data_IF_961594166672
#
_entry.id   IF_961594166672
#
_cell.length_a   1.000
_cell.length_b   1.000
_cell.length_c   1.000
_cell.angle_alpha   90.00
_cell.angle_beta   90.00
_cell.angle_gamma   90.00
#
_symmetry.space_group_name_H-M   'P 1'
#
loop_
_entity.id
_entity.type
_entity.pdbx_description
1 polymer ?
#
# COMPACT_ATOMS: atom_id res chain seq x y z
N UNK A 1 40.52 -37.82 15.18
CA UNK A 1 39.03 -37.82 14.28
C UNK A 1 38.13 -36.69 15.78
N UNK A 2 38.20 -35.72 15.65
CA UNK A 2 37.25 -34.84 16.50
C UNK A 2 36.17 -34.45 15.22
N UNK A 3 34.92 -34.68 15.70
CA UNK A 3 33.87 -34.26 14.74
C UNK A 3 33.13 -32.66 15.13
N UNK A 4 33.43 -31.66 14.26
CA UNK A 4 32.83 -30.70 14.64
C UNK A 4 31.08 -30.81 14.23
N UNK A 5 30.32 -30.36 15.70
CA UNK A 5 29.41 -30.40 15.23
C UNK A 5 28.89 -28.99 15.16
N UNK A 6 28.53 -28.46 13.84
CA UNK A 6 27.89 -26.78 13.29
C UNK A 6 26.13 -26.47 13.75
N UNK A 7 26.30 -26.14 14.94
CA UNK A 7 25.07 -25.42 15.37
C UNK A 7 24.36 -24.52 14.52
N UNK A 8 23.44 -24.94 13.56
CA UNK A 8 23.34 -23.68 12.22
C UNK A 8 21.67 -23.07 13.25
N UNK A 9 22.35 -21.48 13.94
CA UNK A 9 21.04 -21.09 14.57
C UNK A 9 20.85 -20.37 13.67
N UNK A 10 19.48 -20.87 13.61
CA UNK A 10 18.02 -20.15 12.98
C UNK A 10 17.72 -19.13 13.79
N UNK A 11 18.21 -17.99 13.07
CA UNK A 11 18.33 -16.74 13.46
C UNK A 11 15.94 -16.62 13.00
N UNK A 12 15.34 -16.77 13.87
CA UNK A 12 13.79 -16.52 13.46
C UNK A 12 13.84 -15.35 13.33
N UNK A 13 13.99 -14.24 12.26
CA UNK A 13 13.72 -12.82 12.10
C UNK A 13 12.20 -12.79 11.88
N UNK A 14 11.76 -12.04 13.04
CA UNK A 14 10.03 -11.62 12.71
C UNK A 14 10.02 -10.61 11.99
N UNK A 15 9.59 -10.70 10.83
CA UNK A 15 9.09 -10.32 9.98
C UNK A 15 7.88 -9.11 10.24
N UNK A 16 8.20 -7.97 10.78
CA UNK A 16 6.96 -6.77 10.97
C UNK A 16 6.63 -6.82 10.06
N UNK A 17 5.11 -7.43 9.45
CA UNK A 17 4.34 -6.97 8.57
C UNK A 17 4.15 -5.50 9.11
N UNK A 18 4.42 -4.29 8.41
CA UNK A 18 4.31 -2.99 8.44
C UNK A 18 2.26 -3.12 8.10
N UNK A 19 1.59 -3.25 8.81
CA UNK A 19 0.11 -2.87 8.37
C UNK A 19 -0.24 -1.92 7.40
N UNK A 20 -1.00 -1.53 6.56
CA UNK A 20 -1.21 -0.95 5.34
C UNK A 20 -2.13 0.07 6.45
N UNK A 21 -1.95 1.80 5.92
CA UNK A 21 -2.86 2.63 6.73
C UNK A 21 -3.92 2.76 6.56
N UNK A 22 -5.17 3.21 6.49
CA UNK A 22 -6.74 3.58 6.11
C UNK A 22 -7.22 4.03 6.94
N UNK A 23 -7.49 5.20 6.29
CA UNK A 23 -8.56 6.34 6.67
C UNK A 23 -10.02 6.12 6.28
N UNK A 24 -10.78 6.47 7.54
CA UNK A 24 -12.02 6.76 6.68
C UNK A 24 -13.04 8.05 6.87
N UNK A 25 -12.78 8.31 5.61
CA UNK A 25 -13.15 9.72 5.23
C UNK A 25 -14.81 9.56 5.22
N UNK A 26 -15.90 9.95 6.45
CA UNK A 26 -16.86 9.45 6.77
C UNK A 26 -17.99 9.16 5.69
N UNK A 27 -19.03 8.85 5.73
CA UNK A 27 -20.24 8.65 4.60
C UNK A 27 -20.61 9.89 4.13
N UNK A 28 -21.86 10.04 2.95
CA UNK A 28 -22.40 10.80 2.69
C UNK A 28 -23.53 10.82 2.72
N UNK A 29 -25.00 11.20 2.39
CA UNK A 29 -25.69 10.93 2.35
C UNK A 29 -26.45 12.35 1.79
N UNK A 30 -27.63 12.51 0.19
CA UNK A 30 -28.28 13.14 0.05
C UNK A 30 -29.51 12.86 0.71
N UNK A 31 -29.98 12.09 1.38
CA UNK A 31 -31.58 11.84 2.60
C UNK A 31 -31.30 12.47 3.45
N UNK A 32 -32.32 13.02 3.56
CA UNK A 32 -32.50 13.69 4.96
C UNK A 32 -32.66 12.91 6.09
N UNK A 33 -33.36 11.63 6.12
CA UNK A 33 -33.45 10.74 7.26
C UNK A 33 -32.22 10.31 7.69
N UNK A 34 -31.14 10.78 7.03
CA UNK A 34 -29.58 9.82 6.84
C UNK A 34 -28.61 10.91 7.86
N UNK A 35 -28.86 12.11 7.37
CA UNK A 35 -27.73 13.83 8.53
C UNK A 35 -26.99 13.11 9.72
N UNK A 36 -27.90 12.67 10.19
CA UNK A 36 -27.44 12.46 11.31
C UNK A 36 -26.91 10.76 11.92
N UNK A 37 -27.49 10.15 10.72
CA UNK A 37 -26.73 8.67 11.39
C UNK A 37 -25.54 8.30 10.22
N UNK A 38 -25.20 9.06 9.00
CA UNK A 38 -23.93 8.23 8.37
C UNK A 38 -22.28 8.79 9.40
N UNK A 39 -22.45 9.59 10.19
CA UNK A 39 -21.29 10.05 11.05
C UNK A 39 -21.38 8.70 12.28
N UNK A 40 -22.30 7.84 12.57
CA UNK A 40 -22.17 7.06 13.68
C UNK A 40 -21.99 5.66 12.75
N UNK A 41 -22.81 5.56 11.25
CA UNK A 41 -22.28 4.30 10.53
C UNK A 41 -20.85 4.69 10.48
N UNK A 42 -19.78 5.68 10.28
CA UNK A 42 -18.65 5.64 9.69
C UNK A 42 -17.75 5.18 10.99
N UNK A 43 -18.37 5.84 12.59
CA UNK A 43 -17.73 5.03 13.07
C UNK A 43 -17.44 3.62 13.83
N UNK A 44 -18.66 3.42 13.62
CA UNK A 44 -19.08 1.59 13.76
C UNK A 44 -18.41 0.95 12.00
N UNK A 45 -17.92 1.35 11.48
CA UNK A 45 -17.72 0.89 10.02
C UNK A 45 -15.47 1.28 10.84
N UNK A 46 -15.34 1.68 11.17
CA UNK A 46 -14.05 2.38 12.22
C UNK A 46 -13.63 0.96 12.93
N UNK A 47 -14.34 1.21 14.12
CA UNK A 47 -14.74 -0.04 14.77
C UNK A 47 -14.15 -1.08 14.32
N UNK A 48 -15.15 -2.12 13.52
CA UNK A 48 -14.87 -3.02 12.58
C UNK A 48 -13.59 -3.46 12.17
N UNK A 49 -13.17 -2.23 11.58
CA UNK A 49 -11.39 -2.07 11.18
C UNK A 49 -10.58 -2.02 11.63
N UNK A 50 -10.72 -1.52 13.06
CA UNK A 50 -9.77 -1.76 13.61
C UNK A 50 -9.17 -3.13 14.44
N UNK A 51 -10.43 -4.23 14.01
CA UNK A 51 -10.27 -5.37 14.60
C UNK A 51 -9.50 -6.18 13.80
N UNK A 52 -9.20 -5.60 12.44
CA UNK A 52 -8.80 -6.49 10.83
C UNK A 52 -7.15 -7.10 11.03
N UNK A 53 -6.73 -7.84 11.22
CA UNK A 53 -5.25 -7.67 11.41
C UNK A 53 -4.72 -7.11 10.04
N UNK A 54 -3.03 -6.65 10.04
CA UNK A 54 -2.80 -6.26 8.58
C UNK A 54 -3.01 -4.94 8.45
N UNK A 55 -3.89 -4.13 8.64
CA UNK A 55 -3.99 -2.91 8.44
C UNK A 55 -4.47 -1.92 9.84
N UNK A 56 -3.55 -0.22 9.72
CA UNK A 56 -3.94 0.24 10.83
C UNK A 56 -4.71 1.42 10.50
N UNK A 57 -5.89 1.53 11.48
CA UNK A 57 -6.81 2.97 10.73
C UNK A 57 -6.44 4.22 11.57
N UNK A 58 -6.54 5.13 10.79
CA UNK A 58 -6.49 6.30 11.38
C UNK A 58 -7.15 6.64 11.93
N UNK A 59 -7.15 7.66 13.36
CA UNK A 59 -8.16 8.12 14.20
C UNK A 59 -9.18 9.46 13.71
N UNK A 60 -10.38 9.55 13.61
CA UNK A 60 -11.11 10.15 12.82
C UNK A 60 -11.08 11.71 13.28
N UNK A 61 -10.86 12.40 14.00
CA UNK A 61 -10.87 13.07 14.89
C UNK A 61 -9.74 13.90 14.19
N UNK A 62 -8.00 13.40 14.30
CA UNK A 62 -7.49 13.72 13.15
C UNK A 62 -7.51 14.17 11.27
N UNK A 63 -8.42 13.28 10.93
CA UNK A 63 -9.12 13.67 9.61
C UNK A 63 -9.85 14.59 9.44
N UNK A 64 -10.51 14.93 10.55
CA UNK A 64 -11.41 15.81 10.98
C UNK A 64 -10.74 17.42 10.62
N UNK A 65 -9.68 17.82 11.26
CA UNK A 65 -8.70 18.39 11.72
C UNK A 65 -8.33 19.06 10.33
N UNK A 66 -7.79 17.94 9.21
CA UNK A 66 -7.31 17.81 8.45
C UNK A 66 -8.03 18.56 7.32
N UNK A 67 -9.50 17.96 7.13
CA UNK A 67 -10.36 18.12 6.11
C UNK A 67 -10.35 19.59 6.78
N UNK A 68 -10.75 20.60 7.44
CA UNK A 68 -11.18 21.39 8.53
C UNK A 68 -10.29 22.32 7.74
N UNK A 69 -9.09 22.26 7.46
CA UNK A 69 -8.04 23.19 7.15
C UNK A 69 -7.76 23.22 5.85
N UNK A 70 -7.93 22.69 5.38
CA UNK A 70 -8.09 21.80 3.70
C UNK A 70 -9.72 23.34 2.96
N UNK A 71 -10.46 22.51 3.82
CA UNK A 71 -12.41 23.29 3.40
C UNK A 71 -11.89 24.52 3.18
N UNK A 72 -11.40 25.22 4.36
CA UNK A 72 -11.02 26.59 4.60
C UNK A 72 -10.11 27.02 3.43
N UNK A 73 -9.24 26.60 2.92
CA UNK A 73 -8.26 26.93 2.54
C UNK A 73 -8.82 26.81 0.88
N UNK A 74 -8.81 26.13 0.13
CA UNK A 74 -9.62 25.48 -0.99
C UNK A 74 -10.83 24.91 -1.50
N UNK A 75 -11.95 24.75 -0.50
CA UNK A 75 -12.90 24.27 -0.61
C UNK A 75 -12.96 22.62 -1.19
N UNK A 76 -13.29 21.92 -0.38
CA UNK A 76 -12.88 20.14 -0.98
C UNK A 76 -13.82 19.79 -1.62
N UNK A 77 -13.92 19.20 -2.82
CA UNK A 77 -14.95 17.97 -3.28
C UNK A 77 -14.43 16.95 -2.79
N UNK A 78 -15.56 15.90 -2.87
CA UNK A 78 -15.03 14.48 -2.68
C UNK A 78 -15.18 13.51 -4.00
N UNK A 79 -13.99 14.35 -4.61
CA UNK A 79 -12.99 14.16 -5.90
C UNK A 79 -12.10 13.38 -5.42
N UNK A 80 -11.50 12.68 -6.57
CA UNK A 80 -10.16 11.54 -6.48
C UNK A 80 -9.18 12.57 -6.45
N UNK A 81 -8.92 13.87 -6.30
CA UNK A 81 -7.62 14.30 -5.66
C UNK A 81 -8.04 14.96 -4.21
N UNK A 82 -8.93 15.51 -3.99
CA UNK A 82 -8.98 15.98 -2.62
C UNK A 82 -8.91 14.55 -1.55
N UNK A 83 -9.28 13.55 -2.08
CA UNK A 83 -9.21 12.30 -1.42
C UNK A 83 -7.47 12.24 -1.24
N UNK A 84 -6.73 12.20 -2.24
CA UNK A 84 -5.66 11.99 -2.45
C UNK A 84 -4.92 12.97 -1.56
N UNK A 85 -5.23 13.93 -1.18
CA UNK A 85 -4.52 15.42 -0.49
C UNK A 85 -4.70 14.84 0.97
N UNK A 86 -6.08 14.89 1.21
CA UNK A 86 -6.51 14.58 2.78
C UNK A 86 -5.30 12.92 2.85
N UNK A 87 -5.53 12.30 2.53
CA UNK A 87 -4.73 11.11 2.66
C UNK A 87 -3.48 11.10 2.92
N UNK A 88 -2.49 11.76 2.26
CA UNK A 88 -1.29 12.39 2.96
C UNK A 88 -0.87 12.88 3.68
N UNK A 89 -1.53 14.05 3.93
CA UNK A 89 -1.25 14.43 4.85
C UNK A 89 -1.84 13.86 6.70
N UNK A 90 -2.70 13.07 6.13
CA UNK A 90 -2.88 11.93 7.17
C UNK A 90 -2.08 10.56 7.34
N UNK A 91 -1.17 10.59 6.26
CA UNK A 91 -0.42 9.30 6.03
C UNK A 91 -1.04 8.20 5.89
N UNK A 92 -2.14 8.26 5.08
CA UNK A 92 -2.68 6.62 5.36
C UNK A 92 -2.37 6.43 3.28
N UNK A 93 -2.15 5.19 3.67
CA UNK A 93 -2.18 4.75 1.76
C UNK A 93 -3.26 4.61 1.03
N UNK A 94 -4.45 3.99 1.72
CA UNK A 94 -5.65 3.97 0.94
C UNK A 94 -6.63 5.02 2.02
N UNK A 95 -7.84 5.75 1.85
CA UNK A 95 -8.84 6.21 2.21
C UNK A 95 -10.15 5.27 1.72
N UNK A 96 -10.94 4.96 2.45
CA UNK A 96 -12.57 4.46 2.74
C UNK A 96 -12.62 6.15 2.39
N UNK A 97 -14.11 6.16 1.44
CA UNK A 97 -15.25 7.14 1.25
C UNK A 97 -16.05 5.94 0.81
N UNK A 98 -17.67 7.23 1.29
CA UNK A 98 -18.95 6.44 0.65
C UNK A 98 -20.11 6.99 1.17
N UNK A 99 -20.73 6.64 0.78
CA UNK A 99 -22.50 7.26 0.58
C UNK A 99 -23.48 6.28 0.77
N UNK A 100 -24.71 7.18 1.94
CA UNK A 100 -25.22 5.71 1.90
C UNK A 100 -27.12 6.61 1.35
N UNK A 101 -27.59 5.78 0.82
CA UNK A 101 -29.34 6.38 -0.25
C UNK A 101 -30.04 5.27 0.13
N UNK A 102 -31.55 5.67 -0.02
CA UNK A 102 -32.75 5.34 0.21
C UNK A 102 -32.93 4.59 -1.03
N UNK A 103 -33.56 3.16 -1.60
CA UNK A 103 -33.69 2.64 -2.73
C UNK A 103 -34.78 1.41 -2.26
N UNK A 104 -35.94 1.75 -2.99
CA UNK A 104 -36.98 1.14 -2.69
C UNK A 104 -37.45 0.36 -1.38
N UNK A 105 -37.61 1.62 -0.16
CA UNK A 105 -37.48 1.31 1.02
C UNK A 105 -36.36 0.88 1.82
N UNK A 106 -35.31 0.25 1.06
CA UNK A 106 -33.94 -0.11 1.66
C UNK A 106 -32.95 0.58 1.82
N UNK A 107 -32.14 0.93 2.87
CA UNK A 107 -30.89 1.30 2.72
C UNK A 107 -29.96 0.89 1.97
N UNK A 108 -29.06 1.03 1.21
CA UNK A 108 -28.03 0.91 0.28
C UNK A 108 -26.98 1.94 0.83
N UNK A 109 -26.08 1.12 1.40
CA UNK A 109 -24.06 2.13 1.85
C UNK A 109 -23.56 1.46 1.10
N UNK A 110 -22.69 2.18 0.48
CA UNK A 110 -21.65 2.17 -0.56
C UNK A 110 -20.61 2.62 -0.18
N UNK A 111 -19.72 1.91 0.04
CA UNK A 111 -17.97 2.26 0.24
C UNK A 111 -17.08 1.77 -0.79
N UNK A 112 -16.16 3.11 -0.79
CA UNK A 112 -15.06 2.90 -2.14
C UNK A 112 -13.88 2.85 -1.06
N UNK A 113 -12.99 1.67 -1.38
CA UNK A 113 -11.41 1.98 -1.45
C UNK A 113 -10.57 2.66 -2.72
N UNK A 114 -10.25 3.66 -1.86
CA UNK A 114 -9.38 4.80 -2.72
C UNK A 114 -7.45 4.67 -2.24
N UNK A 115 -6.98 4.11 -3.85
CA UNK A 115 -5.68 4.24 -3.78
C UNK A 115 -4.48 5.75 -3.52
N UNK A 116 -4.39 6.26 -2.19
CA UNK A 116 -3.84 7.36 -1.69
C UNK A 116 -2.78 7.90 -3.34
N UNK A 117 -1.80 6.74 -3.28
CA UNK A 117 -1.16 7.96 -4.31
C UNK A 117 -1.43 7.74 -5.70
N UNK A 118 -2.07 6.44 -6.30
CA UNK A 118 -2.67 6.60 -7.60
C UNK A 118 -3.93 7.45 -7.82
N UNK A 119 -4.90 7.84 -6.59
CA UNK A 119 -6.28 8.31 -6.82
C UNK A 119 -7.11 7.25 -7.78
N UNK A 120 -6.38 6.12 -7.56
CA UNK A 120 -7.55 4.68 -8.37
C UNK A 120 -8.76 4.18 -7.31
N UNK A 121 -9.95 4.15 -7.47
CA UNK A 121 -10.80 2.86 -6.49
C UNK A 121 -10.00 1.67 -6.85
N UNK A 122 -9.49 1.19 -6.07
CA UNK A 122 -9.41 -0.23 -5.73
C UNK A 122 -10.32 -1.18 -6.07
N UNK A 123 -11.24 -0.71 -5.18
CA UNK A 123 -12.15 -2.14 -4.74
C UNK A 123 -13.77 -0.94 -4.49
N UNK A 124 -14.79 -1.27 -4.68
CA UNK A 124 -16.08 -0.99 -4.16
C UNK A 124 -17.09 -2.00 -3.16
N UNK A 125 -17.43 -1.78 -2.19
CA UNK A 125 -17.86 -2.26 -0.98
C UNK A 125 -19.25 -2.24 -1.25
N UNK A 126 -20.24 -2.97 -1.06
CA UNK A 126 -21.80 -2.28 -1.56
C UNK A 126 -23.02 -3.01 -0.32
N UNK A 127 -23.83 -2.92 0.74
CA UNK A 127 -24.70 -3.42 1.71
C UNK A 127 -25.98 -2.98 1.78
N UNK A 128 -26.83 -3.16 1.25
CA UNK A 128 -28.23 -3.19 1.44
C UNK A 128 -28.29 -3.99 3.16
N UNK A 129 -29.77 -2.83 3.15
CA UNK A 129 -30.29 -3.59 4.75
C UNK A 129 -31.49 -2.75 4.88
N UNK A 130 -32.47 -3.54 5.35
CA UNK A 130 -33.78 -2.70 5.45
C UNK A 130 -34.43 -1.93 7.34
N UNK A 131 -33.00 -2.96 8.26
CA UNK A 131 -33.03 -2.51 9.20
C UNK A 131 -31.62 -2.00 10.16
N UNK A 132 -31.92 -1.82 11.31
CA UNK A 132 -30.44 -0.85 11.95
C UNK A 132 -29.85 -2.54 12.63
N UNK A 133 -30.84 -3.48 12.99
CA UNK A 133 -30.42 -4.27 13.50
C UNK A 133 -29.35 -5.09 12.26
N UNK A 134 -29.91 -5.17 11.12
CA UNK A 134 -29.78 -6.34 9.69
C UNK A 134 -28.08 -5.39 9.10
N UNK A 135 -28.09 -3.99 9.54
CA UNK A 135 -27.12 -3.67 9.24
C UNK A 135 -25.32 -4.12 10.32
N UNK A 136 -26.12 -3.65 11.54
CA UNK A 136 -24.98 -4.05 12.71
C UNK A 136 -24.39 -5.47 12.42
N UNK A 137 -25.70 -6.63 11.89
CA UNK A 137 -25.14 -8.00 11.43
C UNK A 137 -24.08 -8.19 10.67
N UNK A 138 -24.43 -7.14 9.19
CA UNK A 138 -23.48 -7.65 8.55
C UNK A 138 -22.70 -6.44 8.11
N UNK A 139 -22.43 -5.53 9.56
CA UNK A 139 -21.19 -4.91 9.58
C UNK A 139 -19.69 -5.32 9.31
N UNK A 140 -19.62 -6.04 10.34
CA UNK A 140 -18.00 -6.98 10.11
C UNK A 140 -17.91 -7.55 8.96
N UNK A 141 -18.99 -8.51 7.81
CA UNK A 141 -18.44 -8.76 6.64
C UNK A 141 -18.22 -7.60 6.11
N UNK A 142 -18.60 -6.37 5.49
CA UNK A 142 -18.84 -5.20 5.02
C UNK A 142 -17.45 -4.36 5.51
N UNK A 143 -16.76 -4.58 6.23
CA UNK A 143 -15.86 -3.86 6.87
C UNK A 143 -14.56 -4.66 6.37
N UNK A 144 -14.56 -6.14 6.41
CA UNK A 144 -13.77 -7.00 5.81
C UNK A 144 -13.62 -6.75 3.99
N UNK A 145 -14.86 -6.91 3.51
CA UNK A 145 -15.39 -6.24 2.35
C UNK A 145 -14.79 -5.20 1.90
N UNK A 146 -14.34 -3.79 2.54
CA UNK A 146 -13.99 -2.41 2.01
C UNK A 146 -12.43 -2.67 2.55
N UNK A 147 -11.65 -3.92 2.61
CA UNK A 147 -10.26 -3.77 2.66
C UNK A 147 -10.05 -5.07 1.88
N UNK A 148 -10.62 -5.82 1.24
CA UNK A 148 -10.59 -6.95 0.77
C UNK A 148 -9.11 -6.68 -0.68
N UNK A 149 -9.22 -5.51 -1.31
CA UNK A 149 -7.89 -4.99 -2.25
C UNK A 149 -7.44 -4.60 -1.99
N UNK A 150 -7.08 -4.29 -0.75
CA UNK A 150 -6.17 -3.66 -0.41
C UNK A 150 -4.53 -3.82 -0.97
N UNK A 151 -3.65 -3.00 -1.11
CA UNK A 151 -2.39 -3.16 -2.08
C UNK A 151 -1.49 -3.49 -1.11
N UNK A 152 -0.66 -4.25 -1.39
CA UNK A 152 0.83 -4.49 -0.10
C UNK A 152 1.33 -2.98 -0.68
N UNK A 153 1.76 -2.23 0.26
CA UNK A 153 2.17 -0.46 0.22
C UNK A 153 3.27 -0.80 -0.74
N UNK A 154 3.62 0.28 -1.59
CA UNK A 154 4.70 -0.21 -2.84
C UNK A 154 6.09 0.71 -1.92
N UNK A 155 6.79 -0.62 -1.15
CA UNK A 155 7.67 0.20 -0.25
C UNK A 155 9.31 0.51 -0.94
N UNK A 156 9.08 0.30 -2.45
CA UNK A 156 9.91 0.67 -3.34
C UNK A 156 10.22 1.86 -3.84
N UNK A 157 9.10 3.13 -4.11
CA UNK A 157 9.18 4.00 -4.44
C UNK A 157 10.43 5.13 -3.91
N UNK A 158 10.85 5.27 -4.80
CA UNK A 158 11.33 6.80 -4.78
C UNK A 158 12.67 6.05 -5.33
N UNK A 159 14.19 6.68 -4.88
CA UNK A 159 15.62 6.32 -5.49
C UNK A 159 15.80 5.79 -4.57
N UNK A 160 17.34 4.80 -5.17
CA UNK A 160 17.86 3.56 -4.16
C UNK A 160 19.27 3.35 -5.25
N UNK A 161 19.77 3.48 -3.95
CA UNK A 161 21.58 2.92 -4.15
C UNK A 161 21.92 1.39 -3.96
N UNK A 162 22.17 0.56 -4.69
CA UNK A 162 23.47 -0.30 -4.35
C UNK A 162 24.74 -0.23 -5.16
N UNK A 163 25.68 -0.67 -4.56
CA UNK A 163 27.00 -0.89 -4.98
C UNK A 163 26.69 -2.63 -4.90
N UNK A 164 27.01 -2.67 -6.49
CA UNK A 164 27.39 -4.27 -6.99
C UNK A 164 28.95 -4.72 -7.45
N UNK A 165 29.60 -5.41 -7.04
CA UNK A 165 30.77 -5.83 -7.15
C UNK A 165 31.31 -4.45 -7.31
N UNK A 166 32.40 -3.61 -8.52
CA UNK A 166 32.98 -2.50 -8.82
C UNK A 166 31.90 -1.54 -9.19
N UNK A 167 30.90 -1.89 -9.39
CA UNK A 167 29.90 -0.74 -9.91
C UNK A 167 28.50 -0.37 -9.16
N UNK A 168 27.86 1.45 -8.86
CA UNK A 168 26.98 1.81 -8.25
C UNK A 168 25.53 1.58 -9.61
N UNK A 169 24.53 1.16 -8.89
CA UNK A 169 23.44 1.54 -9.52
C UNK A 169 22.76 2.34 -8.68
N UNK A 170 22.33 3.14 -9.16
CA UNK A 170 20.85 4.45 -8.72
C UNK A 170 19.83 3.31 -9.05
N UNK A 171 18.36 3.17 -8.55
CA UNK A 171 17.19 2.82 -9.57
C UNK A 171 16.48 3.82 -8.84
N UNK A 172 15.61 4.63 -9.64
CA UNK A 172 14.25 5.29 -9.61
C UNK A 172 12.52 4.47 -9.97
N UNK A 173 12.28 4.01 -8.95
CA UNK A 173 11.42 3.30 -9.10
C UNK A 173 9.60 4.46 -8.93
N UNK A 174 9.34 4.25 -9.85
CA UNK A 174 7.87 5.38 -10.07
C UNK A 174 6.19 4.54 -9.68
N UNK A 175 5.44 5.00 -9.27
CA UNK A 175 4.14 4.95 -9.09
C UNK A 175 3.75 4.12 -10.33
N UNK A 176 3.61 4.58 -11.30
CA UNK A 176 3.22 3.94 -12.66
C UNK A 176 4.09 2.96 -13.40
N UNK A 177 4.48 1.61 -12.07
CA UNK A 177 5.54 0.59 -12.04
C UNK A 177 6.51 0.59 -13.01
N UNK A 178 6.81 1.54 -13.51
CA UNK A 178 8.27 2.20 -14.49
C UNK A 178 9.55 2.08 -13.63
N UNK A 179 10.48 2.17 -13.98
CA UNK A 179 12.01 2.28 -13.23
C UNK A 179 12.81 2.93 -14.65
N UNK A 180 14.19 3.35 -13.69
CA UNK A 180 15.19 4.17 -14.14
C UNK A 180 16.29 3.77 -13.62
N UNK A 181 16.95 2.63 -14.51
CA UNK A 181 18.50 2.52 -13.75
C UNK A 181 19.75 2.99 -14.01
N UNK A 182 20.43 3.99 -13.14
CA UNK A 182 21.46 4.32 -13.86
C UNK A 182 22.79 3.73 -13.15
N UNK A 183 23.89 3.65 -14.14
CA UNK A 183 24.80 3.48 -13.83
C UNK A 183 25.96 4.56 -13.73
N UNK A 184 27.41 4.12 -14.03
CA UNK A 184 28.33 4.52 -14.37
C UNK A 184 28.41 5.16 -15.74
N UNK A 185 27.97 4.21 -16.66
CA UNK A 185 28.02 4.32 -18.05
C UNK A 185 26.84 4.71 -18.76
N UNK A 186 25.95 3.93 -18.54
CA UNK A 186 24.15 4.61 -19.03
C UNK A 186 23.53 4.44 -18.21
N UNK A 187 21.94 4.62 -18.63
CA UNK A 187 20.73 5.19 -17.96
C UNK A 187 19.82 3.96 -18.82
N UNK A 188 19.24 2.95 -18.42
CA UNK A 188 18.28 2.10 -18.67
C UNK A 188 16.86 2.42 -17.97
N UNK A 189 15.73 1.92 -19.02
CA UNK A 189 14.43 2.36 -18.64
C UNK A 189 13.45 1.34 -18.64
N UNK A 190 12.57 1.03 -17.60
CA UNK A 190 11.65 -0.29 -17.98
C UNK A 190 10.64 -0.02 -16.68
N UNK A 191 10.45 -1.57 -16.28
CA UNK A 191 9.45 -1.49 -15.62
C UNK A 191 9.72 -2.73 -14.06
N UNK A 192 9.02 -2.63 -12.96
CA UNK A 192 9.34 -3.73 -12.51
C UNK A 192 8.00 -3.92 -11.67
N UNK A 193 7.92 -4.91 -11.41
CA UNK A 193 6.43 -5.88 -10.47
C UNK A 193 7.04 -5.97 -9.06
N UNK A 194 6.18 -5.87 -7.93
CA UNK A 194 6.23 -6.76 -6.56
C UNK A 194 5.05 -7.18 -6.12
N UNK A 195 4.99 -8.10 -5.25
CA UNK A 195 4.38 -9.15 -4.44
C UNK A 195 4.80 -9.73 -3.44
N UNK A 196 3.26 -10.58 -3.06
CA UNK A 196 3.88 -12.04 -2.22
C UNK A 196 4.59 -13.24 -3.72
N UNK A 197 5.42 -14.12 -3.45
CA UNK A 197 5.50 -15.07 -4.30
C UNK A 197 5.07 -16.33 -4.03
N UNK A 198 3.85 -16.71 -5.18
CA UNK A 198 3.18 -17.75 -4.81
C UNK A 198 3.11 -19.05 -4.43
N UNK A 199 4.54 -19.48 -4.30
CA UNK A 199 5.12 -20.94 -3.60
C UNK A 199 5.58 -20.54 -2.14
N UNK A 200 6.66 -20.00 -1.71
CA UNK A 200 7.35 -18.86 -0.04
C UNK A 200 6.58 -18.49 0.16
N UNK A 201 5.56 -17.52 -0.62
CA UNK A 201 4.88 -16.24 0.61
C UNK A 201 5.23 -14.86 0.65
N UNK A 202 6.95 -15.11 0.47
CA UNK A 202 7.64 -14.05 0.55
C UNK A 202 7.55 -13.00 -0.11
N UNK A 203 8.01 -12.24 -0.26
CA UNK A 203 7.82 -10.93 -1.15
C UNK A 203 9.09 -10.95 -1.68
N UNK A 204 8.56 -10.50 -3.07
CA UNK A 204 9.04 -11.04 -4.36
C UNK A 204 9.41 -9.47 -5.11
N UNK A 205 10.48 -9.23 -5.71
CA UNK A 205 10.91 -7.60 -6.67
C UNK A 205 11.54 -8.25 -7.79
N UNK A 206 10.93 -8.00 -9.00
CA UNK A 206 11.30 -8.11 -10.51
C UNK A 206 11.35 -6.87 -11.06
N UNK A 207 12.81 -6.75 -11.73
CA UNK A 207 12.93 -5.35 -12.47
C UNK A 207 13.85 -5.84 -13.97
N UNK A 208 13.24 -5.15 -14.99
CA UNK A 208 13.57 -5.08 -16.66
C UNK A 208 13.63 -3.67 -16.61
N UNK A 209 14.77 -3.40 -17.18
CA UNK A 209 15.74 -2.16 -17.93
C UNK A 209 16.46 -2.71 -18.86
N UNK A 210 16.11 -1.93 -19.69
CA UNK A 210 17.28 -1.86 -21.01
C UNK A 210 17.74 -0.62 -21.19
N UNK A 211 19.11 -0.37 -21.91
CA UNK A 211 19.24 0.81 -21.53
C UNK A 211 19.22 0.68 -23.67
N UNK A 212 18.92 2.67 -24.06
CA UNK A 212 18.73 2.47 -25.45
C UNK A 212 19.93 3.10 -26.24
N UNK A 213 19.45 1.67 -27.58
CA UNK A 213 20.52 1.85 -28.42
C UNK A 213 21.93 0.88 -27.91
N UNK A 214 21.75 0.02 -27.15
CA UNK A 214 22.91 -0.47 -26.25
C UNK A 214 22.13 -2.07 -26.09
N UNK A 215 22.81 -3.45 -26.18
CA UNK A 215 23.16 -4.43 -25.44
C UNK A 215 22.86 -4.58 -24.09
N UNK A 216 23.14 -3.66 -23.45
CA UNK A 216 22.75 -3.61 -21.88
C UNK A 216 21.25 -3.92 -21.22
N UNK A 217 20.90 -5.19 -20.08
CA UNK A 217 19.64 -5.18 -19.41
C UNK A 217 20.08 -5.29 -18.13
N UNK A 218 18.49 -5.20 -17.45
CA UNK A 218 18.80 -5.80 -16.06
C UNK A 218 17.67 -6.73 -16.40
N UNK A 219 17.66 -7.97 -15.85
CA UNK A 219 16.82 -8.93 -15.58
C UNK A 219 16.84 -9.24 -14.16
N UNK A 220 16.16 -8.50 -12.96
CA UNK A 220 16.26 -9.09 -11.80
C UNK A 220 15.31 -9.69 -11.29
N UNK A 221 15.06 -11.06 -10.90
CA UNK A 221 13.60 -11.59 -9.72
C UNK A 221 13.88 -12.37 -9.05
N UNK A 222 13.87 -11.72 -7.77
CA UNK A 222 14.43 -12.35 -6.38
C UNK A 222 13.69 -11.90 -5.13
N UNK A 223 13.56 -12.84 -3.85
CA UNK A 223 12.55 -12.00 -2.86
C UNK A 223 13.71 -11.37 -2.48
N UNK A 224 12.75 -10.46 -1.88
CA UNK A 224 13.03 -9.23 -1.48
C UNK A 224 13.34 -9.39 -0.07
N UNK A 225 13.91 -8.62 0.98
CA UNK A 225 13.88 -8.63 2.36
C UNK A 225 14.27 -7.68 3.14
N UNK A 226 13.50 -6.16 3.53
CA UNK A 226 13.66 -5.16 4.20
C UNK A 226 14.59 -5.58 5.19
N UNK A 227 15.24 -4.79 4.80
CA UNK A 227 16.17 -5.06 6.66
C UNK A 227 16.29 -3.75 7.86
N UNK A 228 15.28 -2.84 7.26
CA UNK A 228 15.18 -1.80 8.45
C UNK A 228 13.69 -1.63 8.34
N UNK A 229 13.05 -1.50 9.47
CA UNK A 229 11.71 -1.01 10.16
C UNK A 229 10.64 0.05 9.64
N UNK A 230 11.86 0.93 8.76
CA UNK A 230 11.27 2.20 8.45
C UNK A 230 11.52 2.18 7.05
N UNK A 231 11.38 0.90 6.07
CA UNK A 231 11.82 0.24 4.93
C UNK A 231 12.88 1.50 4.15
N UNK A 232 13.86 1.79 4.42
CA UNK A 232 14.51 2.45 4.20
C UNK A 232 15.96 1.53 2.98
N UNK A 233 15.79 0.28 3.89
CA UNK A 233 17.01 -0.57 2.90
C UNK A 233 16.44 -2.00 2.49
N UNK A 234 16.75 -2.39 1.74
CA UNK A 234 16.07 -4.50 1.57
C UNK A 234 17.61 -4.79 1.04
N UNK A 235 17.25 -6.22 0.52
CA UNK A 235 18.46 -7.14 -0.29
C UNK A 235 17.60 -8.28 -0.78
N UNK A 236 18.28 -7.95 -2.15
CA UNK A 236 17.63 -9.22 -3.01
C UNK A 236 18.94 -9.81 -3.46
N UNK A 237 18.74 -11.10 -3.87
CA UNK A 237 19.71 -11.78 -4.59
C UNK A 237 20.12 -12.12 -5.71
N UNK A 238 20.66 -11.56 -6.68
CA UNK A 238 20.73 -11.76 -8.27
C UNK A 238 22.24 -12.24 -8.37
N UNK A 239 22.04 -12.49 -9.50
CA UNK A 239 23.25 -12.73 -10.51
C UNK A 239 24.20 -11.97 -11.03
N UNK A 240 25.38 -11.21 -10.61
CA UNK A 240 26.30 -10.59 -11.55
C UNK A 240 26.31 -11.46 -12.63
N UNK A 241 27.70 -10.46 -13.47
CA UNK A 241 28.25 -10.48 -14.86
C UNK A 241 28.63 -11.82 -14.88
N UNK A 242 29.63 -12.28 -13.84
CA UNK A 242 29.93 -13.23 -13.61
C UNK A 242 29.33 -14.91 -13.64
N UNK A 243 28.13 -14.45 -13.42
CA UNK A 243 26.41 -15.80 -13.36
C UNK A 243 26.63 -15.97 -11.83
N UNK A 244 27.24 -15.13 -10.77
CA UNK A 244 27.88 -16.00 -8.99
C UNK A 244 26.49 -15.21 -8.75
N UNK A 245 25.88 -16.16 -7.69
CA UNK A 245 24.48 -15.22 -6.96
C UNK A 245 25.49 -14.54 -5.84
N UNK A 246 25.01 -12.78 -5.84
CA UNK A 246 25.17 -12.13 -5.10
C UNK A 246 24.37 -11.20 -4.25
N UNK A 247 24.60 -10.81 -3.15
CA UNK A 247 23.57 -9.95 -2.36
C UNK A 247 24.00 -8.26 -2.64
N UNK A 248 22.97 -7.86 -3.55
CA UNK A 248 22.57 -6.56 -3.42
C UNK A 248 21.86 -6.04 -2.36
N UNK A 249 22.45 -5.10 -1.60
CA UNK A 249 21.71 -4.41 -0.37
C UNK A 249 21.62 -2.97 -1.00
N UNK A 250 20.34 -2.54 -0.85
CA UNK A 250 19.67 -1.17 -1.35
C UNK A 250 19.51 -0.33 -0.41
N UNK A 251 19.82 1.08 -0.24
CA UNK A 251 19.42 2.10 0.38
C UNK A 251 19.34 3.20 -0.23
N UNK A 252 17.79 3.66 -0.01
CA UNK A 252 16.91 4.58 -0.14
C UNK A 252 17.59 5.79 0.29
N UNK A 253 17.58 6.84 -1.34
CA UNK A 253 18.09 7.86 -1.08
C UNK A 253 17.16 8.93 -0.95
N UNK A 254 17.18 10.28 -0.63
CA UNK A 254 16.25 11.45 -0.70
C UNK A 254 16.19 12.15 -2.06
#
# INVERSE_FOLDING_TARGET
MKKLITIIASIFIAASLSAQTVAVWGFDSDSFCLENKTAVMSDLLIDELVGINGITVVERNRLDDVIRELDFQNGIYTDSESVKSVGKMVNADCVITGNTTFIDGELLVTARLIEVETAKILYTAKMQCSTWKEFYQKLPKFAQECVNKIPSPNRFLGKWVCDLDDETYEITFKDNKTCEVATSSETMIGTYTYGKDNYSGGDILKVNAKAKGSKSKITWSSLCTFTSSDYSSFNIQIKNSEGKTVRASFVKIE
#
